data_IF_683137964880
#
_entry.id   IF_683137964880
#
_cell.length_a   1.000
_cell.length_b   1.000
_cell.length_c   1.000
_cell.angle_alpha   90.00
_cell.angle_beta   90.00
_cell.angle_gamma   90.00
#
_symmetry.space_group_name_H-M   'P 1'
#
loop_
_entity.id
_entity.type
_entity.pdbx_description
1 polymer ?
#
# COMPACT_ATOMS: atom_id res chain seq x y z
N UNK A 1 15.81 7.53 19.49
CA UNK A 1 16.31 6.12 19.70
C UNK A 1 15.63 5.61 18.53
N UNK A 2 16.97 4.69 17.55
CA UNK A 2 16.49 4.68 16.08
C UNK A 2 15.68 3.22 16.54
N UNK A 3 14.51 2.75 16.11
CA UNK A 3 13.72 1.25 16.71
C UNK A 3 14.47 0.30 15.24
N UNK A 4 15.26 1.33 14.26
CA UNK A 4 15.93 0.23 13.38
C UNK A 4 17.75 0.15 13.64
N UNK A 5 17.67 0.15 14.85
CA UNK A 5 19.29 -0.51 15.66
C UNK A 5 18.88 -1.84 15.97
N UNK A 6 17.66 -2.22 16.41
CA UNK A 6 17.89 -3.38 17.67
C UNK A 6 17.86 -4.77 15.91
N UNK A 7 19.18 -5.43 15.57
CA UNK A 7 18.70 -6.28 14.57
C UNK A 7 17.87 -7.05 14.70
N UNK A 8 17.10 -7.83 15.93
CA UNK A 8 16.25 -9.06 15.97
C UNK A 8 14.95 -8.87 16.31
N UNK A 9 14.47 -7.11 16.09
CA UNK A 9 12.99 -7.16 16.30
C UNK A 9 12.28 -7.03 15.11
N UNK A 10 13.36 -6.29 14.19
CA UNK A 10 12.30 -5.54 12.94
C UNK A 10 13.07 -6.54 11.63
N UNK A 11 11.21 -7.01 11.28
CA UNK A 11 11.65 -7.89 10.24
C UNK A 11 10.81 -6.78 8.70
N UNK A 12 11.18 -6.79 7.53
CA UNK A 12 10.60 -6.32 6.78
C UNK A 12 9.19 -6.85 5.75
N UNK A 13 9.39 -8.47 6.08
CA UNK A 13 8.52 -9.00 5.86
C UNK A 13 6.90 -9.07 6.56
N UNK A 14 7.49 -9.08 8.05
CA UNK A 14 6.31 -8.78 9.02
C UNK A 14 5.79 -7.24 9.50
N UNK A 15 6.57 -5.94 9.53
CA UNK A 15 6.47 -4.93 9.93
C UNK A 15 5.80 -3.81 8.68
N UNK A 16 6.97 -4.44 7.26
CA UNK A 16 7.12 -3.56 6.14
C UNK A 16 5.96 -3.03 5.80
N UNK A 17 4.87 -3.84 5.36
CA UNK A 17 3.72 -2.79 4.72
C UNK A 17 2.65 -2.50 5.90
N UNK A 18 2.39 -3.05 7.13
CA UNK A 18 1.60 -1.92 8.23
C UNK A 18 2.69 -0.75 8.76
N UNK A 19 4.03 -0.81 8.48
CA UNK A 19 4.54 0.59 8.86
C UNK A 19 4.40 1.47 7.26
N UNK A 20 4.36 1.20 5.80
CA UNK A 20 4.57 2.11 4.83
C UNK A 20 2.92 2.27 5.21
N UNK A 21 1.78 1.89 5.33
CA UNK A 21 0.40 2.20 4.98
C UNK A 21 0.43 3.00 6.55
N UNK A 22 0.76 2.68 7.64
CA UNK A 22 0.98 3.76 9.06
C UNK A 22 1.40 4.98 8.40
N UNK A 23 2.64 5.07 8.00
CA UNK A 23 2.93 6.26 7.50
C UNK A 23 2.53 7.21 6.45
N UNK A 24 2.26 6.43 6.10
CA UNK A 24 1.04 7.26 3.94
C UNK A 24 0.02 7.98 5.07
N UNK A 25 -0.84 6.98 5.66
CA UNK A 25 -1.93 7.05 6.21
C UNK A 25 -1.91 8.82 7.13
N UNK A 26 -0.44 8.89 8.26
CA UNK A 26 -0.49 9.60 9.25
C UNK A 26 0.06 11.48 7.72
N UNK A 27 0.49 11.10 6.92
CA UNK A 27 0.61 12.26 6.27
C UNK A 27 -0.73 12.23 5.80
N UNK A 28 -1.15 12.08 5.28
CA UNK A 28 -2.80 12.36 4.93
C UNK A 28 -3.94 12.38 5.62
N UNK A 29 -3.27 12.74 7.04
CA UNK A 29 -4.29 13.27 8.62
C UNK A 29 -5.38 12.03 8.47
N UNK A 30 -5.17 10.40 8.34
CA UNK A 30 -5.75 9.46 8.21
C UNK A 30 -6.84 9.62 7.78
N UNK A 31 -6.84 10.01 6.05
CA UNK A 31 -8.45 10.28 5.17
C UNK A 31 -9.05 11.49 5.56
N UNK A 32 -8.79 12.65 6.55
CA UNK A 32 -9.43 13.38 6.96
C UNK A 32 -10.24 14.40 5.63
N UNK A 33 -10.75 14.47 5.55
CA UNK A 33 -11.33 15.56 4.16
C UNK A 33 -10.89 16.92 4.21
N UNK A 34 -10.49 17.47 5.61
CA UNK A 34 -10.34 18.44 5.77
C UNK A 34 -8.45 18.50 5.53
N UNK A 35 -7.84 17.40 5.33
CA UNK A 35 -6.36 17.56 4.75
C UNK A 35 -6.20 17.86 3.35
N UNK A 36 -5.69 18.62 3.18
CA UNK A 36 -4.92 19.27 1.51
C UNK A 36 -4.20 18.02 0.83
N UNK A 37 -3.51 17.55 1.76
CA UNK A 37 -2.92 16.17 0.39
C UNK A 37 -3.77 15.19 0.20
N UNK A 38 -5.09 15.10 0.91
CA UNK A 38 -5.82 13.81 0.43
C UNK A 38 -6.96 14.68 -0.23
N UNK A 39 -7.13 16.33 -0.07
CA UNK A 39 -8.07 16.68 -1.37
C UNK A 39 -7.32 16.70 -2.53
N UNK A 40 -5.80 17.22 -2.47
CA UNK A 40 -5.59 16.89 -4.10
C UNK A 40 -4.81 15.22 -4.46
N UNK A 41 -5.12 14.46 -3.84
CA UNK A 41 -5.14 13.04 -4.26
C UNK A 41 -6.63 12.72 -5.01
N UNK A 42 -7.83 13.29 -4.24
CA UNK A 42 -9.03 12.77 -4.54
C UNK A 42 -9.20 13.62 -5.79
N UNK A 43 -8.83 14.85 -5.92
CA UNK A 43 -8.89 15.53 -7.16
C UNK A 43 -8.19 15.11 -8.37
N UNK A 44 -6.78 13.85 -8.32
CA UNK A 44 -6.47 13.69 -8.78
C UNK A 44 -6.67 12.22 -9.45
N UNK A 45 -7.59 11.56 -8.67
CA UNK A 45 -8.37 9.95 -8.84
C UNK A 45 -9.40 10.41 -9.93
N UNK A 46 -10.00 12.03 -9.59
CA UNK A 46 -11.52 12.33 -10.45
C UNK A 46 -10.69 12.52 -11.68
N UNK A 47 -9.68 13.16 -11.56
CA UNK A 47 -8.80 13.59 -13.13
C UNK A 47 -8.64 12.57 -13.94
N UNK A 48 -7.97 11.16 -13.53
CA UNK A 48 -7.48 10.09 -14.11
C UNK A 48 -8.28 9.71 -13.87
N UNK A 49 -10.20 9.02 -13.63
CA UNK A 49 -11.16 8.36 -13.91
C UNK A 49 -11.97 9.10 -15.12
N UNK A 50 -12.21 10.31 -14.88
CA UNK A 50 -12.33 11.49 -16.18
C UNK A 50 -11.66 10.80 -17.35
N UNK A 51 -10.37 11.23 -17.55
CA UNK A 51 -9.61 10.98 -18.46
C UNK A 51 -9.70 9.06 -19.04
N UNK A 52 -10.04 8.38 -17.93
CA UNK A 52 -10.26 6.96 -18.39
C UNK A 52 -11.29 6.72 -19.15
N UNK A 53 -12.43 7.29 -18.99
CA UNK A 53 -13.70 7.38 -19.22
C UNK A 53 -14.38 8.36 -20.56
N UNK A 54 -13.53 8.97 -20.36
CA UNK A 54 -12.90 9.82 -22.16
C UNK A 54 -12.71 9.29 -23.02
N UNK A 55 -11.80 7.72 -22.95
CA UNK A 55 -11.34 6.78 -23.96
C UNK A 55 -12.82 5.84 -24.03
N UNK A 56 -13.70 5.84 -23.27
CA UNK A 56 -14.97 4.76 -23.54
C UNK A 56 -16.12 5.64 -22.86
N UNK A 57 -17.02 6.49 -23.68
CA UNK A 57 -17.99 7.06 -23.92
C UNK A 57 -19.40 6.37 -22.76
N UNK A 58 -19.72 6.78 -21.86
CA UNK A 58 -20.62 8.73 -22.25
C UNK A 58 -20.52 9.20 -20.73
N UNK A 59 -21.09 9.86 -20.07
CA UNK A 59 -21.03 10.95 -19.50
C UNK A 59 -22.34 11.39 -18.16
N UNK A 60 -21.35 10.90 -16.90
CA UNK A 60 -22.66 11.14 -15.74
C UNK A 60 -21.93 12.50 -14.73
N UNK A 61 -22.80 13.50 -14.80
CA UNK A 61 -22.27 14.87 -13.78
C UNK A 61 -22.89 14.47 -12.20
N UNK A 62 -22.18 14.23 -11.78
CA UNK A 62 -21.50 14.70 -10.37
C UNK A 62 -20.81 15.51 -9.45
N UNK A 63 -21.86 16.57 -8.99
CA UNK A 63 -21.11 17.34 -7.92
C UNK A 63 -19.58 18.22 -7.71
N UNK A 64 -19.84 19.22 -8.13
CA UNK A 64 -18.74 20.20 -7.79
C UNK A 64 -18.73 20.07 -5.87
N UNK A 65 -17.48 20.35 -5.60
CA UNK A 65 -16.87 20.90 -4.28
C UNK A 65 -17.54 21.79 -3.78
N UNK A 66 -18.07 22.00 -2.69
CA UNK A 66 -19.00 23.08 -2.06
C UNK A 66 -17.62 23.49 -1.09
N UNK A 67 -17.95 25.00 -1.61
CA UNK A 67 -17.60 26.30 -0.94
C UNK A 67 -16.18 25.81 0.49
N UNK A 68 -15.39 26.20 0.36
CA UNK A 68 -14.67 26.79 1.48
C UNK A 68 -15.20 26.72 2.81
N UNK A 69 -14.87 26.19 4.00
CA UNK A 69 -15.12 26.24 5.40
C UNK A 69 -13.61 26.38 5.93
N UNK A 70 -14.36 27.40 6.65
CA UNK A 70 -13.29 28.37 7.54
C UNK A 70 -11.88 27.96 7.95
N UNK A 71 -10.93 28.08 7.50
CA UNK A 71 -9.50 27.35 8.17
C UNK A 71 -9.59 27.18 9.71
N UNK A 72 -8.95 25.98 9.72
CA UNK A 72 -8.32 25.43 11.76
C UNK A 72 -7.68 26.67 12.11
N UNK A 73 -8.15 26.81 13.39
CA UNK A 73 -7.06 27.79 14.29
C UNK A 73 -5.82 27.80 14.18
N UNK A 74 -4.91 28.59 14.31
CA UNK A 74 -3.33 28.78 13.47
C UNK A 74 -3.00 27.53 14.68
N UNK A 75 -3.12 27.29 15.51
CA UNK A 75 -1.94 25.89 16.33
C UNK A 75 -2.65 24.98 15.63
N UNK A 76 -3.88 24.94 15.36
CA UNK A 76 -4.20 23.46 14.53
C UNK A 76 -3.58 23.26 13.44
N UNK A 77 -3.73 24.23 12.88
CA UNK A 77 -2.63 23.77 10.96
C UNK A 77 -0.90 23.95 11.62
N UNK A 78 -0.21 24.93 12.50
CA UNK A 78 0.91 24.40 12.94
C UNK A 78 0.85 23.23 13.75
N UNK A 79 0.59 22.48 14.49
CA UNK A 79 0.15 20.78 14.61
C UNK A 79 -0.02 20.08 13.14
N UNK A 80 -0.89 20.10 12.51
CA UNK A 80 -0.96 19.44 11.23
C UNK A 80 0.24 19.56 10.58
N UNK A 81 1.04 20.46 10.46
CA UNK A 81 2.23 20.85 9.87
C UNK A 81 3.37 20.08 9.93
N UNK A 82 3.65 20.43 11.51
CA UNK A 82 4.46 19.31 12.15
C UNK A 82 4.29 17.59 11.61
N UNK A 83 2.99 17.02 12.26
CA UNK A 83 2.53 15.73 12.16
C UNK A 83 2.94 15.31 10.31
N UNK A 84 2.88 16.53 9.26
CA UNK A 84 3.16 15.66 8.06
C UNK A 84 4.55 15.78 8.02
N UNK A 85 5.25 16.76 8.58
CA UNK A 85 7.00 16.72 8.61
C UNK A 85 7.98 15.76 9.35
N UNK A 86 7.15 15.30 10.43
CA UNK A 86 7.34 14.05 10.68
C UNK A 86 6.83 12.89 10.22
N UNK A 87 5.77 12.26 9.62
CA UNK A 87 5.44 11.75 8.90
C UNK A 87 6.10 11.25 7.67
N UNK A 88 5.99 12.42 6.81
CA UNK A 88 7.14 12.13 5.91
C UNK A 88 8.35 11.63 6.07
N UNK A 89 9.23 12.96 7.09
CA UNK A 89 10.42 12.26 7.23
C UNK A 89 10.71 10.72 7.17
N UNK A 90 9.70 9.93 8.53
CA UNK A 90 9.91 8.76 8.96
C UNK A 90 9.66 8.00 7.94
N UNK A 91 8.57 8.45 6.88
CA UNK A 91 8.63 7.72 5.55
C UNK A 91 9.98 7.61 4.77
N UNK A 92 10.21 8.69 4.56
CA UNK A 92 11.65 8.53 4.13
C UNK A 92 12.73 8.03 4.23
N UNK A 93 12.63 8.19 6.15
CA UNK A 93 13.78 7.72 6.40
C UNK A 93 13.36 5.52 6.31
N UNK A 94 12.42 5.30 6.61
CA UNK A 94 12.43 4.08 6.27
C UNK A 94 12.51 3.72 4.69
N UNK A 95 11.75 4.04 3.84
CA UNK A 95 12.26 4.00 2.18
C UNK A 95 13.47 3.51 2.06
N UNK A 96 14.82 4.85 2.45
CA UNK A 96 15.90 4.91 2.01
C UNK A 96 16.35 3.75 2.96
N UNK A 97 16.55 3.30 4.31
CA UNK A 97 16.78 2.26 4.53
C UNK A 97 16.54 1.29 3.76
N UNK A 98 15.47 0.59 2.98
CA UNK A 98 15.08 -0.59 2.56
C UNK A 98 16.36 0.01 1.26
N UNK A 99 16.34 0.57 0.64
CA UNK A 99 16.72 1.06 -0.89
C UNK A 99 18.34 0.91 0.00
N UNK A 100 19.26 1.69 0.75
CA UNK A 100 20.59 1.38 0.89
C UNK A 100 21.23 -0.16 1.88
N UNK A 101 20.21 -0.60 2.13
CA UNK A 101 20.62 -1.72 3.01
C UNK A 101 21.05 -2.67 1.65
N UNK A 102 22.61 -3.63 2.18
CA UNK A 102 23.10 -3.99 1.78
C UNK A 102 22.12 -5.16 1.10
N UNK A 103 22.37 -5.31 0.14
CA UNK A 103 21.48 -6.35 -1.14
C UNK A 103 22.25 -7.93 -0.73
N UNK A 104 21.26 -8.45 -0.13
CA UNK A 104 21.64 -10.07 0.40
C UNK A 104 19.89 -10.45 -0.20
N UNK A 105 19.97 -11.58 -0.46
CA UNK A 105 18.67 -12.25 -1.11
C UNK A 105 17.84 -12.29 -0.67
N UNK A 106 17.90 -12.81 1.12
CA UNK A 106 16.85 -12.71 1.65
C UNK A 106 16.59 -11.43 2.38
N UNK A 107 16.85 -10.66 2.18
CA UNK A 107 16.84 -9.39 2.61
C UNK A 107 15.97 -8.51 1.21
N UNK A 108 16.65 -8.70 0.00
CA UNK A 108 15.69 -8.16 -1.10
C UNK A 108 14.06 -8.75 -0.90
N UNK A 109 13.95 -10.15 -0.77
CA UNK A 109 13.05 -10.75 -0.63
C UNK A 109 11.59 -10.52 0.80
N UNK A 110 12.40 -10.22 1.94
CA UNK A 110 11.81 -9.80 2.58
C UNK A 110 11.32 -8.10 2.70
N UNK A 111 12.07 -7.40 1.49
CA UNK A 111 11.50 -5.89 1.41
C UNK A 111 10.56 -6.10 0.41
N UNK A 112 10.20 -7.08 -0.49
CA UNK A 112 9.23 -6.87 -1.42
C UNK A 112 7.92 -6.44 -1.79
N UNK A 113 7.27 -7.00 -0.48
CA UNK A 113 5.83 -6.46 0.01
C UNK A 113 6.06 -4.74 0.28
N UNK A 114 6.90 -4.12 0.85
CA UNK A 114 7.08 -3.15 1.57
C UNK A 114 7.44 -1.82 0.11
N UNK A 115 8.64 -2.39 -0.40
CA UNK A 115 9.27 -1.75 -1.72
C UNK A 115 7.68 -1.44 -2.69
N UNK A 116 7.32 -2.96 -2.75
CA UNK A 116 5.97 -2.53 -3.54
C UNK A 116 4.85 -1.61 -3.29
N UNK A 117 4.34 -1.67 -2.35
CA UNK A 117 3.63 -0.63 -1.70
C UNK A 117 4.33 1.20 -1.80
N UNK A 118 5.48 1.46 -1.43
CA UNK A 118 6.16 2.66 -1.74
C UNK A 118 6.55 2.70 -3.01
N UNK A 119 6.60 1.68 -3.99
CA UNK A 119 6.59 2.41 -5.22
C UNK A 119 5.56 2.83 -6.00
N UNK A 120 4.52 2.31 -5.45
CA UNK A 120 3.25 2.23 -5.61
C UNK A 120 2.55 3.94 -5.32
N UNK A 121 2.90 3.68 -4.29
CA UNK A 121 2.47 5.40 -3.87
C UNK A 121 3.35 6.65 -4.32
N UNK A 122 4.76 6.36 -4.32
CA UNK A 122 5.86 7.41 -5.09
C UNK A 122 5.00 7.94 -6.53
N UNK A 123 4.68 6.67 -7.33
CA UNK A 123 4.10 6.47 -8.70
C UNK A 123 3.02 7.61 -8.54
N UNK A 124 2.16 6.87 -7.74
CA UNK A 124 0.79 8.08 -7.46
C UNK A 124 1.10 9.52 -6.90
N UNK A 125 2.22 9.76 -5.69
CA UNK A 125 2.21 10.99 -5.95
C UNK A 125 2.77 11.83 -7.68
N UNK A 126 3.92 11.03 -8.27
CA UNK A 126 4.14 11.81 -9.25
C UNK A 126 3.03 11.98 -10.00
N UNK A 127 1.97 10.94 -10.15
CA UNK A 127 1.10 11.14 -11.25
C UNK A 127 -0.04 11.94 -10.49
N UNK A 128 -0.64 12.19 -9.29
CA UNK A 128 -1.26 13.36 -8.79
C UNK A 128 -0.62 14.50 -9.29
N UNK A 129 1.11 14.88 -9.33
CA UNK A 129 1.41 16.49 -9.23
C UNK A 129 1.44 16.74 -10.60
N UNK A 130 1.25 15.78 -11.91
CA UNK A 130 1.13 15.59 -12.89
C UNK A 130 -0.52 16.01 -13.01
N UNK A 131 -1.32 15.49 -12.42
CA UNK A 131 -2.80 16.27 -12.79
C UNK A 131 -3.29 16.84 -12.12
N UNK A 132 -2.61 17.93 -11.02
CA UNK A 132 -2.99 18.93 -10.29
C UNK A 132 -2.13 20.12 -10.83
N UNK A 133 -0.92 19.66 -11.94
CA UNK A 133 -0.12 21.46 -12.44
C UNK A 133 -1.14 22.34 -12.55
N UNK A 134 -2.50 22.20 -13.18
CA UNK A 134 -2.79 23.88 -13.44
C UNK A 134 -3.41 24.32 -12.27
N UNK A 135 -3.56 23.51 -11.05
CA UNK A 135 -4.11 23.76 -9.91
C UNK A 135 -3.00 24.00 -9.03
N UNK A 136 -2.56 25.32 -8.48
CA UNK A 136 -1.78 25.96 -7.77
C UNK A 136 -1.19 25.00 -6.53
N UNK A 137 -2.57 25.21 -5.59
CA UNK A 137 -2.30 25.22 -4.18
C UNK A 137 -2.83 23.64 -3.93
N UNK A 138 -2.98 22.51 -5.01
CA UNK A 138 -3.09 21.33 -5.00
C UNK A 138 -1.46 20.78 -5.76
N UNK A 139 -1.00 21.54 -6.10
CA UNK A 139 0.10 21.30 -6.62
C UNK A 139 1.54 21.40 -5.72
N UNK A 140 1.00 22.54 -5.27
CA UNK A 140 1.73 22.93 -3.90
C UNK A 140 1.96 22.26 -2.60
N UNK A 141 0.19 21.78 -2.39
CA UNK A 141 0.16 20.99 -1.13
C UNK A 141 1.03 19.10 -1.43
N UNK A 142 1.17 19.44 -2.79
CA UNK A 142 1.87 17.92 -3.34
C UNK A 142 3.47 17.73 -3.04
N UNK A 143 3.80 19.05 -3.94
CA UNK A 143 5.29 19.04 -3.36
C UNK A 143 5.76 19.10 -2.17
N UNK A 144 5.23 19.04 -0.80
CA UNK A 144 5.30 18.73 0.11
C UNK A 144 5.72 17.53 0.84
N UNK A 145 5.10 17.05 0.12
CA UNK A 145 4.69 15.09 0.42
C UNK A 145 6.04 14.75 0.09
N UNK A 146 7.04 14.60 -1.62
CA UNK A 146 7.97 14.13 -1.42
C UNK A 146 8.61 15.00 -2.45
N UNK A 147 9.87 16.06 -2.43
CA UNK A 147 10.24 16.58 -3.26
C UNK A 147 11.26 15.71 -3.91
N UNK A 148 11.33 15.93 -5.35
CA UNK A 148 12.62 15.02 -6.46
C UNK A 148 14.30 14.88 -5.73
N UNK A 149 14.75 15.66 -4.89
CA UNK A 149 16.17 15.84 -4.38
C UNK A 149 15.72 15.14 -2.84
N UNK A 150 14.90 14.79 -2.59
CA UNK A 150 14.62 14.12 -1.17
C UNK A 150 14.49 12.56 -1.30
N UNK A 151 14.15 11.98 -2.69
CA UNK A 151 13.99 10.47 -2.87
C UNK A 151 15.84 10.21 -3.54
N UNK A 152 16.31 9.61 -2.69
CA UNK A 152 17.44 8.71 -3.57
C UNK A 152 17.62 8.10 -4.47
N UNK A 153 17.31 8.63 -5.56
CA UNK A 153 17.08 7.71 -6.60
C UNK A 153 17.90 6.70 -7.30
N UNK A 154 19.22 7.25 -7.20
CA UNK A 154 20.36 6.30 -7.43
C UNK A 154 20.47 5.39 -6.50
N UNK A 155 20.13 4.88 -5.24
CA UNK A 155 20.01 4.08 -4.46
C UNK A 155 18.59 2.88 -5.01
N UNK A 156 17.65 4.04 -5.25
CA UNK A 156 16.28 3.09 -5.80
C UNK A 156 16.85 2.47 -7.14
N UNK A 157 17.79 2.82 -8.16
CA UNK A 157 17.67 2.40 -9.14
C UNK A 157 19.28 1.03 -8.74
N UNK A 158 19.67 1.38 -7.67
CA UNK A 158 20.80 0.29 -7.19
C UNK A 158 20.23 -0.58 -6.75
N UNK A 159 19.00 -0.62 -5.89
CA UNK A 159 17.82 -1.76 -5.50
C UNK A 159 17.33 -2.91 -6.64
N UNK A 160 16.80 -1.96 -7.71
CA UNK A 160 15.75 -2.39 -8.74
C UNK A 160 16.93 -3.24 -9.70
N UNK A 161 17.60 -2.88 -9.72
CA UNK A 161 18.75 -3.16 -10.93
C UNK A 161 19.54 -4.95 -9.93
N UNK A 162 19.44 -4.86 -8.54
CA UNK A 162 19.65 -5.68 -8.03
C UNK A 162 18.72 -7.03 -8.03
N UNK A 163 17.04 -6.47 -7.91
CA UNK A 163 16.01 -7.40 -8.33
C UNK A 163 16.23 -7.51 -9.55
N UNK A 164 16.57 -7.25 -10.41
CA UNK A 164 16.50 -7.31 -11.79
C UNK A 164 17.39 -8.63 -12.23
N UNK A 165 18.32 -8.85 -11.16
CA UNK A 165 19.17 -9.99 -10.82
C UNK A 165 18.34 -11.55 -10.83
N UNK A 166 17.76 -11.28 -9.56
CA UNK A 166 16.94 -12.10 -8.79
C UNK A 166 15.87 -12.67 -9.97
N UNK A 167 14.95 -11.16 -10.58
CA UNK A 167 14.01 -11.41 -11.19
C UNK A 167 13.86 -10.95 -12.59
N UNK A 168 14.63 -11.53 -13.73
CA UNK A 168 14.87 -11.03 -14.97
C UNK A 168 13.36 -10.22 -15.57
N UNK A 169 13.32 -8.83 -16.21
CA UNK A 169 12.74 -7.90 -16.63
C UNK A 169 12.17 -9.18 -17.72
N UNK A 170 10.89 -9.03 -18.19
CA UNK A 170 10.14 -9.81 -19.32
C UNK A 170 9.61 -8.46 -20.09
N UNK A 171 9.55 -9.04 -21.34
CA UNK A 171 9.03 -8.28 -22.66
C UNK A 171 7.41 -7.80 -21.84
N UNK A 172 6.88 -9.10 -21.89
CA UNK A 172 5.55 -8.25 -21.53
C UNK A 172 4.90 -7.59 -20.06
N UNK A 173 6.53 -7.62 -19.04
CA UNK A 173 6.46 -6.41 -17.78
C UNK A 173 6.46 -5.04 -18.25
N UNK A 174 7.78 -4.88 -19.17
CA UNK A 174 7.98 -4.00 -20.23
C UNK A 174 6.98 -3.37 -21.02
N UNK A 175 6.06 -4.06 -21.36
CA UNK A 175 5.16 -3.53 -22.33
C UNK A 175 3.88 -3.24 -21.44
N UNK A 176 3.99 -4.00 -20.54
CA UNK A 176 2.61 -3.56 -19.37
C UNK A 176 2.68 -2.25 -19.04
N UNK A 177 4.43 -1.78 -18.39
CA UNK A 177 4.07 -0.48 -17.51
C UNK A 177 4.47 0.44 -18.82
N UNK A 178 4.68 0.44 -20.30
CA UNK A 178 4.58 1.53 -20.93
C UNK A 178 3.47 1.82 -21.07
N UNK A 179 2.49 0.98 -21.28
CA UNK A 179 0.78 1.11 -21.20
C UNK A 179 -0.07 1.51 -19.95
N UNK A 180 0.56 1.66 -19.16
CA UNK A 180 0.15 1.94 -17.63
C UNK A 180 -1.11 0.69 -17.30
N UNK A 181 -0.73 -0.25 -18.06
CA UNK A 181 -1.81 -1.93 -18.02
C UNK A 181 -1.67 -2.33 -16.66
N UNK A 182 -2.10 -3.46 -15.82
CA UNK A 182 -2.14 -4.23 -14.98
C UNK A 182 -1.33 -5.53 -15.35
N UNK A 183 -0.27 -5.93 -14.69
CA UNK A 183 0.26 -7.10 -14.91
C UNK A 183 -0.59 -8.29 -15.91
N UNK A 184 -1.31 -8.58 -15.04
CA UNK A 184 -2.49 -9.52 -14.90
C UNK A 184 -3.78 -9.30 -15.60
N UNK A 185 -5.00 -9.47 -16.36
CA UNK A 185 -6.38 -9.25 -16.58
C UNK A 185 -7.06 -9.70 -15.22
N UNK A 186 -8.06 -9.06 -15.25
CA UNK A 186 -8.86 -9.58 -14.45
C UNK A 186 -9.32 -11.00 -14.60
N UNK A 187 -9.64 -11.57 -13.45
CA UNK A 187 -9.65 -13.11 -13.29
C UNK A 187 -8.12 -13.75 -13.31
N UNK A 188 -7.55 -13.11 -13.73
CA UNK A 188 -5.78 -13.66 -13.53
C UNK A 188 -5.22 -13.47 -12.63
N UNK A 189 -4.77 -14.52 -11.72
CA UNK A 189 -4.15 -14.12 -10.28
C UNK A 189 -4.71 -13.95 -9.22
N UNK A 190 -4.41 -13.60 -8.36
CA UNK A 190 -4.93 -13.40 -7.12
C UNK A 190 -4.46 -12.14 -6.13
N UNK A 191 -5.06 -11.39 -5.47
CA UNK A 191 -4.37 -10.41 -4.34
C UNK A 191 -3.64 -10.77 -3.60
N UNK A 192 -2.45 -9.89 -3.42
CA UNK A 192 -1.24 -10.61 -2.53
C UNK A 192 -1.85 -10.02 -0.98
N UNK A 193 -1.31 -10.50 0.12
CA UNK A 193 -1.44 -9.69 1.58
C UNK A 193 -1.54 -8.46 1.55
N UNK A 194 -0.37 -7.94 0.94
CA UNK A 194 -0.51 -6.31 1.18
C UNK A 194 -1.92 -5.61 0.10
N UNK A 195 -1.92 -6.25 -0.88
CA UNK A 195 -3.42 -5.94 -1.36
C UNK A 195 -4.79 -5.26 -0.83
N UNK A 196 -4.77 -6.27 0.47
CA UNK A 196 -5.77 -6.19 1.07
C UNK A 196 -5.94 -5.21 1.75
N UNK A 197 -4.54 -4.35 2.99
CA UNK A 197 -3.79 -4.14 3.37
C UNK A 197 -4.03 -2.43 3.21
N UNK A 198 -3.68 -1.83 1.73
CA UNK A 198 -4.04 -0.81 0.73
C UNK A 198 -5.40 -0.50 0.39
N UNK A 199 -6.45 -1.85 0.37
CA UNK A 199 -7.50 -1.64 -0.56
C UNK A 199 -8.18 -0.33 -0.11
N UNK A 200 -8.90 0.36 -0.56
CA UNK A 200 -9.41 1.77 0.25
C UNK A 200 -8.72 3.25 0.30
N UNK A 201 -7.57 2.81 0.40
CA UNK A 201 -6.63 3.94 0.33
C UNK A 201 -6.60 4.65 -0.78
N UNK A 202 -7.36 6.44 -0.68
CA UNK A 202 -7.35 6.96 -1.89
C UNK A 202 -5.80 7.41 -2.67
N UNK A 203 -4.51 6.67 -2.13
CA UNK A 203 -3.52 6.41 -3.10
C UNK A 203 -3.65 5.42 -3.81
N UNK A 204 -3.94 3.96 -3.76
CA UNK A 204 -4.42 3.09 -4.18
C UNK A 204 -5.29 2.73 -5.06
N UNK A 205 -6.45 3.71 -5.63
CA UNK A 205 -7.39 3.50 -6.08
C UNK A 205 -7.14 3.12 -7.38
N UNK A 206 -5.98 3.23 -8.27
CA UNK A 206 -5.55 2.64 -9.22
C UNK A 206 -4.60 1.35 -9.13
N UNK A 207 -4.56 1.11 -8.23
CA UNK A 207 -3.27 -0.14 -7.78
C UNK A 207 -3.84 -1.45 -7.88
N UNK A 208 -5.19 -1.27 -8.47
CA UNK A 208 -5.92 -3.01 -8.65
C UNK A 208 -6.43 -2.97 -10.19
N UNK A 209 -6.68 -4.03 -10.91
CA UNK A 209 -7.52 -3.82 -11.96
C UNK A 209 -9.74 -4.42 -11.69
N UNK A 210 -10.22 -3.61 -12.37
CA UNK A 210 -11.65 -4.42 -12.10
C UNK A 210 -11.89 -5.76 -11.80
N UNK A 211 -12.81 -6.42 -10.35
CA UNK A 211 -12.73 -7.79 -10.27
C UNK A 211 -11.31 -8.06 -9.34
N UNK A 212 -10.44 -7.60 -9.24
CA UNK A 212 -9.00 -7.95 -8.08
C UNK A 212 -9.79 -8.83 -7.42
N UNK A 213 -10.76 -8.65 -6.49
CA UNK A 213 -10.99 -8.65 -5.13
C UNK A 213 -11.95 -9.92 -5.25
N UNK A 214 -13.05 -10.13 -6.59
CA UNK A 214 -14.26 -10.70 -6.58
C UNK A 214 -14.26 -11.97 -6.27
N UNK A 215 -13.03 -12.67 -5.58
CA UNK A 215 -12.86 -14.06 -5.64
C UNK A 215 -13.81 -14.95 -4.41
N UNK A 216 -14.92 -15.65 -4.79
CA UNK A 216 -15.39 -16.43 -3.73
C UNK A 216 -14.83 -17.64 -2.99
N UNK A 217 -13.14 -17.27 -3.57
CA UNK A 217 -12.73 -17.99 -2.38
C UNK A 217 -12.21 -17.13 -1.12
N UNK A 218 -13.12 -17.34 -0.22
CA UNK A 218 -13.35 -16.55 1.22
C UNK A 218 -12.83 -17.80 2.09
N UNK A 219 -11.80 -18.27 2.32
CA UNK A 219 -11.06 -18.79 3.26
C UNK A 219 -9.77 -18.05 3.40
N UNK A 220 -10.46 -17.00 4.34
CA UNK A 220 -9.70 -15.67 4.98
C UNK A 220 -8.31 -16.36 5.24
N UNK A 221 -8.26 -17.44 5.69
CA UNK A 221 -6.74 -18.31 5.97
C UNK A 221 -5.88 -18.54 5.00
N UNK A 222 -6.45 -18.38 3.65
CA UNK A 222 -5.48 -18.50 2.74
C UNK A 222 -4.70 -17.13 2.31
N UNK A 223 -5.22 -16.53 2.65
CA UNK A 223 -4.73 -14.91 2.59
C UNK A 223 -3.47 -14.64 2.75
N UNK A 224 -3.07 -15.03 3.65
CA UNK A 224 -1.80 -14.84 4.60
C UNK A 224 -0.97 -16.00 4.00
N UNK A 225 -1.06 -17.16 3.31
CA UNK A 225 -0.22 -18.01 3.04
C UNK A 225 0.73 -17.45 2.20
N UNK A 226 2.09 -17.58 2.34
CA UNK A 226 3.02 -16.86 1.17
C UNK A 226 3.62 -18.36 0.45
N UNK A 227 3.33 -18.25 -0.82
CA UNK A 227 4.05 -19.84 -1.78
C UNK A 227 5.09 -18.80 -2.55
N UNK A 228 6.34 -20.01 -2.79
CA UNK A 228 7.02 -19.31 -4.16
C UNK A 228 6.31 -18.12 -5.51
N UNK A 229 5.27 -18.57 -5.40
CA UNK A 229 4.43 -17.43 -6.90
C UNK A 229 4.18 -16.23 -5.97
N UNK A 230 4.04 -16.12 -4.92
CA UNK A 230 4.02 -14.70 -3.70
C UNK A 230 4.96 -13.49 -3.81
N UNK A 231 6.49 -14.32 -3.85
CA UNK A 231 7.41 -13.49 -4.16
C UNK A 231 7.70 -13.10 -5.40
N UNK A 232 7.58 -14.19 -6.06
CA UNK A 232 7.17 -13.74 -7.70
C UNK A 232 6.89 -12.52 -7.83
N UNK A 233 5.29 -12.38 -7.64
CA UNK A 233 4.06 -11.66 -7.89
C UNK A 233 4.72 -10.25 -7.30
N UNK A 234 5.38 -10.14 -6.32
CA UNK A 234 5.97 -9.28 -5.46
C UNK A 234 7.23 -8.30 -6.03
N UNK A 235 8.08 -9.12 -6.74
CA UNK A 235 8.88 -8.85 -7.36
C UNK A 235 9.02 -8.24 -8.85
N UNK A 236 7.48 -8.82 -9.34
CA UNK A 236 7.26 -8.42 -10.38
C UNK A 236 6.27 -6.82 -10.25
N UNK A 237 5.61 -7.07 -9.34
CA UNK A 237 5.47 -5.55 -8.79
C UNK A 237 6.16 -4.35 -8.98
N UNK A 238 6.95 -4.47 -7.97
CA UNK A 238 8.07 -3.55 -7.75
C UNK A 238 8.66 -3.42 -8.97
N UNK A 239 9.14 -4.28 -9.53
CA UNK A 239 10.13 -4.03 -11.00
C UNK A 239 8.93 -2.71 -11.68
N UNK A 240 7.28 -3.69 -12.05
CA UNK A 240 6.28 -2.84 -12.58
C UNK A 240 6.32 -1.30 -12.44
N UNK A 241 6.28 -1.00 -11.68
CA UNK A 241 5.83 0.62 -10.39
C UNK A 241 7.58 0.97 -10.66
N UNK A 242 8.26 0.39 -10.93
CA UNK A 242 10.27 0.73 -11.06
C UNK A 242 9.94 1.26 -12.31
N UNK A 243 9.83 0.54 -13.52
CA UNK A 243 9.72 0.92 -14.82
C UNK A 243 8.50 2.12 -15.30
N UNK A 244 7.66 1.96 -14.25
CA UNK A 244 6.36 2.98 -14.41
C UNK A 244 7.22 4.68 -14.86
N UNK A 245 7.69 4.11 -12.97
CA UNK A 245 8.37 5.49 -12.67
C UNK A 245 9.61 6.12 -13.65
N UNK A 246 10.34 5.15 -14.39
CA UNK A 246 11.17 5.31 -15.31
C UNK A 246 10.99 5.85 -16.84
N UNK A 247 9.46 5.39 -16.99
CA UNK A 247 8.80 5.74 -18.59
C UNK A 247 8.30 7.10 -18.31
N UNK A 248 7.81 7.29 -17.35
CA UNK A 248 6.77 8.34 -17.01
C UNK A 248 6.99 9.99 -15.90
N UNK A 249 8.45 9.24 -15.75
CA UNK A 249 9.47 10.59 -15.10
C UNK A 249 10.91 10.83 -15.28
N UNK A 250 11.45 11.81 -15.18
CA UNK A 250 12.59 12.34 -15.39
C UNK A 250 13.78 11.30 -14.36
N UNK A 251 13.32 10.77 -13.27
CA UNK A 251 14.12 10.67 -11.89
C UNK A 251 14.70 9.18 -11.98
N UNK A 252 13.89 8.62 -13.32
CA UNK A 252 14.62 7.25 -13.53
C UNK A 252 14.98 6.87 -14.93
N UNK A 253 15.87 6.24 -15.33
CA UNK A 253 15.85 5.76 -17.00
C UNK A 253 15.99 4.38 -16.76
N UNK A 254 15.38 3.54 -17.66
CA UNK A 254 15.38 2.16 -17.61
C UNK A 254 15.80 1.84 -19.38
N UNK A 255 16.99 1.02 -19.26
CA UNK A 255 18.00 0.47 -20.60
C UNK A 255 17.15 -0.62 -20.64
N UNK A 256 16.58 -0.95 -22.52
CA UNK A 256 15.70 -2.29 -22.73
C UNK A 256 17.10 -3.07 -23.02
N UNK A 257 18.35 -2.62 -23.64
CA UNK A 257 19.35 -3.42 -23.79
C UNK A 257 19.84 -4.44 -23.25
N UNK A 258 20.56 -3.70 -21.55
CA UNK A 258 21.38 -4.24 -20.41
C UNK A 258 20.39 -4.29 -19.56
N UNK A 259 19.26 -4.40 -19.75
CA UNK A 259 18.11 -4.49 -18.31
C UNK A 259 19.02 -3.35 -17.56
N UNK A 260 18.76 -2.54 -17.32
CA UNK A 260 19.43 -1.46 -15.98
C UNK A 260 18.61 -0.12 -16.45
N UNK A 261 18.50 -0.20 -14.98
CA UNK A 261 17.78 1.25 -13.95
C UNK A 261 19.34 2.34 -13.76
N UNK A 262 19.32 3.93 -13.97
CA UNK A 262 19.75 4.37 -14.00
C UNK A 262 19.26 5.91 -13.33
N UNK A 263 20.13 6.60 -13.10
CA UNK A 263 19.41 8.16 -12.80
C UNK A 263 19.75 8.96 -13.94
N UNK A 264 19.17 9.94 -14.49
CA UNK A 264 20.01 11.19 -15.41
C UNK A 264 20.77 11.97 -14.34
N UNK A 265 21.98 11.90 -14.79
CA UNK A 265 23.41 13.00 -14.32
C UNK A 265 22.59 14.36 -13.47
N UNK A 266 21.71 14.80 -14.70
CA UNK A 266 21.44 16.32 -14.51
C UNK A 266 20.68 16.23 -12.96
N UNK A 267 19.91 15.43 -12.39
CA UNK A 267 19.12 15.56 -11.41
C UNK A 267 19.57 14.48 -9.80
N UNK A 268 21.33 14.35 -9.93
CA UNK A 268 22.26 13.82 -8.68
C UNK A 268 22.34 15.45 -8.38
N UNK A 269 22.20 15.45 -6.91
CA UNK A 269 22.59 16.21 -5.85
C UNK A 269 24.23 15.94 -5.92
N UNK A 270 25.08 16.93 -6.00
CA UNK A 270 26.38 16.98 -6.34
C UNK A 270 26.68 16.46 -4.70
N UNK A 271 27.50 15.83 -4.38
CA UNK A 271 27.71 15.18 -3.19
C UNK A 271 28.83 16.22 -2.76
N UNK A 272 28.90 17.20 -1.80
CA UNK A 272 29.28 17.96 -0.79
C UNK A 272 29.07 17.13 0.19
N UNK A 273 30.43 15.86 0.22
CA UNK A 273 30.40 15.31 2.10
C UNK A 273 30.27 16.09 2.79
N UNK A 274 29.43 16.36 3.63
CA UNK A 274 29.29 17.15 4.88
C UNK A 274 29.84 16.33 6.02
N UNK A 275 30.87 15.76 6.55
CA UNK A 275 30.61 14.89 7.62
C UNK A 275 29.89 15.68 8.89
N UNK A 276 29.01 15.10 9.44
CA UNK A 276 28.19 15.57 10.44
C UNK A 276 28.94 14.86 11.59
N UNK A 277 29.69 16.25 12.05
CA UNK A 277 30.18 15.73 13.51
C UNK A 277 29.07 15.70 14.53
N UNK A 278 29.67 14.71 15.87
CA UNK A 278 28.54 15.07 16.87
C UNK A 278 28.44 15.74 17.46
N UNK A 279 27.15 16.76 17.76
CA UNK A 279 26.93 17.83 18.19
C UNK A 279 27.29 17.50 19.74
N UNK A 280 28.97 18.27 20.01
CA UNK A 280 29.31 18.21 21.66
C UNK A 280 27.96 19.41 22.64
N UNK A 281 27.42 18.82 23.11
CA UNK A 281 26.43 19.53 24.24
C UNK A 281 27.70 20.07 25.49
N UNK A 282 28.24 21.23 25.03
CA UNK A 282 28.77 22.03 26.07
C UNK A 282 27.79 22.82 27.10
N UNK A 283 28.17 21.73 28.62
CA UNK A 283 27.22 22.67 29.80
C UNK A 283 28.16 22.48 31.05
N UNK A 284 29.46 23.93 30.56
CA UNK A 284 29.71 23.72 31.89
C UNK A 284 29.46 24.56 32.74
N UNK A 285 29.01 24.34 34.43
CA UNK A 285 29.17 25.36 35.54
C UNK A 285 27.83 26.20 35.58
N UNK A 286 27.67 25.75 36.82
CA UNK A 286 27.58 26.20 38.13
C UNK A 286 26.68 25.14 39.19
N UNK A 287 26.50 25.47 40.25
CA UNK A 287 26.77 24.33 41.32
C UNK A 287 25.73 23.64 42.22
N UNK A 288 26.12 22.59 42.53
CA UNK A 288 25.21 21.55 43.44
C UNK A 288 25.23 22.61 44.82
N UNK A 289 23.98 22.33 45.27
CA UNK A 289 23.48 22.31 46.51
C UNK A 289 22.96 20.95 47.02
N UNK A 290 23.45 20.27 47.87
CA UNK A 290 23.23 19.53 48.48
C UNK A 290 21.83 19.27 49.65
N UNK A 291 21.05 18.67 49.72
CA UNK A 291 19.77 18.30 50.43
C UNK A 291 20.22 17.05 50.70
N UNK A 292 20.27 16.14 51.85
CA UNK A 292 20.16 14.93 52.04
C UNK A 292 18.70 14.23 52.60
N UNK A 293 18.83 13.18 52.04
CA UNK A 293 17.31 12.42 52.17
C UNK A 293 17.03 11.89 53.39
N UNK A 294 15.55 12.23 53.86
CA UNK A 294 15.22 11.85 54.74
C UNK A 294 14.17 10.76 54.57
N UNK A 295 14.45 9.32 55.23
CA UNK A 295 13.72 7.97 55.24
C UNK A 295 12.30 7.94 55.60
N UNK A 296 10.97 8.27 54.41
CA UNK A 296 9.91 7.44 54.61
C UNK A 296 8.71 8.09 54.21
N UNK A 297 8.85 7.54 52.56
CA UNK A 297 7.25 7.68 52.03
C UNK A 297 7.09 6.55 50.89
N UNK A 298 6.29 5.76 51.52
CA UNK A 298 5.89 4.19 51.03
C UNK A 298 4.99 4.55 49.45
N UNK A 299 5.82 4.09 48.27
CA UNK A 299 5.23 4.03 47.27
C UNK A 299 3.99 2.91 47.28
N UNK A 300 2.64 3.57 46.76
CA UNK A 300 1.41 3.53 46.29
C UNK A 300 0.97 3.41 45.02
N UNK A 301 1.02 1.93 44.43
CA UNK A 301 0.52 2.12 42.70
C UNK A 301 -0.83 3.10 41.91
N UNK A 302 -0.81 3.31 41.03
CA UNK A 302 -1.75 4.18 40.86
C UNK A 302 -2.72 3.63 40.41
N UNK A 303 -4.52 3.86 40.90
CA UNK A 303 -4.74 2.93 40.65
C UNK A 303 -6.18 3.29 39.45
N UNK A 304 -6.22 1.91 38.69
CA UNK A 304 -6.66 2.58 36.98
C UNK A 304 -8.36 3.17 37.40
N UNK A 305 -8.95 4.53 36.94
CA UNK A 305 -10.25 4.84 36.69
C UNK A 305 -10.77 5.08 35.52
N UNK A 306 -11.80 4.69 34.92
CA UNK A 306 -12.33 4.78 33.68
C UNK A 306 -12.96 6.19 33.29
N UNK A 307 -13.01 6.72 32.12
CA UNK A 307 -13.10 8.21 31.79
C UNK A 307 -14.35 7.28 30.86
N UNK A 308 -15.60 7.82 31.17
CA UNK A 308 -16.59 7.73 30.51
C UNK A 308 -17.05 9.17 29.99
N UNK A 309 -16.86 9.30 28.77
CA UNK A 309 -17.41 10.71 28.26
C UNK A 309 -18.39 10.41 26.81
N UNK A 310 -19.53 10.29 27.29
CA UNK A 310 -20.82 10.06 26.39
C UNK A 310 -20.71 10.66 25.22
N UNK A 311 -20.29 10.54 23.95
CA UNK A 311 -20.81 11.43 22.62
C UNK A 311 -21.87 10.83 21.89
N UNK A 312 -23.13 11.31 21.74
CA UNK A 312 -24.08 10.94 21.18
C UNK A 312 -23.59 10.80 19.53
N UNK A 313 -24.07 9.81 18.54
CA UNK A 313 -23.63 9.42 16.72
C UNK A 313 -24.49 8.88 16.81
N UNK A 314 -25.81 8.82 15.93
CA UNK A 314 -26.58 8.18 15.38
C UNK A 314 -25.69 6.66 14.54
N UNK A 315 -26.13 5.55 15.21
CA UNK A 315 -26.34 4.00 14.80
C UNK A 315 -27.46 3.68 14.16
N UNK A 316 -27.96 3.50 12.92
CA UNK A 316 -29.06 2.63 12.35
C UNK A 316 -29.05 1.33 12.75
N UNK A 317 -29.90 1.10 13.94
CA UNK A 317 -29.23 -0.09 13.73
C UNK A 317 -30.32 -1.21 12.66
N UNK A 318 -29.53 -2.15 11.97
CA UNK A 318 -30.24 -3.03 10.78
C UNK A 318 -30.61 -3.97 11.63
N UNK A 319 -32.02 -4.82 11.29
CA UNK A 319 -32.59 -6.14 12.08
C UNK A 319 -31.45 -7.15 11.48
N UNK A 320 -31.22 -7.92 12.20
CA UNK A 320 -30.57 -9.16 12.24
C UNK A 320 -32.08 -10.26 11.28
N UNK A 321 -32.07 -10.71 10.37
CA UNK A 321 -32.94 -11.68 9.98
C UNK A 321 -32.63 -13.24 10.74
N UNK A 322 -34.16 -13.25 11.87
CA UNK A 322 -34.06 -14.54 12.25
C UNK A 322 -33.83 -16.36 11.72
N UNK A 323 -32.82 -16.53 12.23
CA UNK A 323 -32.79 -18.13 12.04
C UNK A 323 -33.31 -18.53 12.58
N UNK A 324 -34.67 -19.31 12.94
CA UNK A 324 -35.17 -20.29 13.10
C UNK A 324 -34.57 -21.74 13.78
N UNK A 325 -34.37 -21.83 15.33
CA UNK A 325 -33.06 -22.67 16.06
C UNK A 325 -33.39 -23.81 15.72
N UNK A 326 -32.61 -24.55 14.93
CA UNK A 326 -32.87 -25.85 15.05
C UNK A 326 -31.38 -26.79 15.31
N UNK A 327 -32.11 -27.93 16.88
CA UNK A 327 -31.44 -27.93 17.89
C UNK A 327 -30.03 -29.27 17.46
N UNK A 328 -29.05 -29.07 17.31
CA UNK A 328 -27.49 -29.96 16.87
C UNK A 328 -28.13 -30.75 17.54
N UNK A 329 -27.46 -32.26 17.35
CA UNK A 329 -26.93 -33.17 18.42
C UNK A 329 -25.82 -33.38 18.37
N UNK A 330 -25.46 -33.87 19.96
CA UNK A 330 -24.02 -33.66 20.13
C UNK A 330 -23.05 -34.39 19.76
N UNK A 331 -21.61 -34.27 20.11
CA UNK A 331 -20.50 -34.65 19.20
C UNK A 331 -20.14 -36.19 19.26
N UNK A 332 -20.26 -36.84 17.93
CA UNK A 332 -19.80 -38.34 18.44
C UNK A 332 -18.37 -38.29 17.96
N UNK A 333 -17.35 -39.27 18.42
CA UNK A 333 -15.97 -39.56 18.50
C UNK A 333 -15.66 -40.10 17.73
N UNK A 334 -14.45 -40.16 17.12
CA UNK A 334 -13.89 -40.70 15.87
C UNK A 334 -13.40 -42.10 15.78
N UNK A 335 -14.05 -42.99 17.17
CA UNK A 335 -14.15 -44.17 17.54
C UNK A 335 -15.13 -45.93 16.56
N UNK A 336 -15.84 -44.80 15.90
CA UNK A 336 -17.43 -45.62 15.60
C UNK A 336 -17.57 -45.31 13.86
N UNK A 337 -16.81 -45.31 12.78
CA UNK A 337 -16.75 -45.75 11.45
C UNK A 337 -16.13 -46.93 10.70
N UNK A 338 -15.83 -48.07 12.01
CA UNK A 338 -15.25 -49.58 11.21
C UNK A 338 -15.99 -50.65 12.11
N UNK A 339 -17.44 -50.36 11.52
CA UNK A 339 -18.32 -51.60 12.05
C UNK A 339 -19.18 -51.37 11.55
N UNK A 340 -19.89 -51.54 10.28
CA UNK A 340 -21.05 -51.88 9.39
C UNK A 340 -20.94 -51.52 7.89
N UNK A 341 -20.69 -52.39 7.13
CA UNK A 341 -20.81 -52.88 5.74
C UNK A 341 -22.36 -53.37 5.37
N UNK A 342 -22.96 -52.26 4.11
CA UNK A 342 -24.02 -52.77 3.43
C UNK A 342 -24.01 -52.17 1.99
N UNK A 343 -23.68 -52.47 0.97
CA UNK A 343 -23.66 -52.87 -0.77
C UNK A 343 -24.48 -51.47 -0.98
N UNK A 344 -24.17 -51.60 -2.61
CA UNK A 344 -24.29 -50.04 -3.19
C UNK A 344 -25.59 -49.75 -3.81
N UNK A 345 -26.13 -48.29 -3.82
CA UNK A 345 -27.47 -48.25 -4.80
C UNK A 345 -26.83 -47.48 -6.22
N UNK A 346 -27.57 -47.49 -6.95
CA UNK A 346 -27.12 -48.05 -8.75
C UNK A 346 -27.03 -46.13 -9.09
N UNK A 347 -26.47 -45.58 -9.96
CA UNK A 347 -26.23 -44.91 -10.78
C UNK A 347 -26.81 -44.24 -11.57
N UNK A 348 -27.67 -42.99 -11.69
CA UNK A 348 -28.69 -42.61 -12.76
C UNK A 348 -28.12 -41.67 -14.09
N UNK A 349 -28.26 -42.33 -14.90
CA UNK A 349 -27.75 -41.66 -16.42
C UNK A 349 -28.76 -40.83 -16.54
N UNK A 350 -28.49 -39.46 -16.61
CA UNK A 350 -29.34 -38.64 -17.52
C UNK A 350 -28.57 -38.30 -19.15
N UNK A 351 -29.68 -38.27 -19.73
CA UNK A 351 -29.57 -38.71 -21.10
C UNK A 351 -29.11 -36.90 -22.13
N UNK A 352 -28.03 -37.17 -23.33
CA UNK A 352 -28.18 -35.99 -24.01
C UNK A 352 -29.41 -36.10 -24.79
N UNK A 353 -29.96 -34.82 -25.36
CA UNK A 353 -30.53 -34.45 -26.56
C UNK A 353 -29.94 -34.18 -27.55
N UNK A 354 -30.18 -35.05 -28.90
CA UNK A 354 -29.92 -34.73 -30.04
C UNK A 354 -31.59 -35.18 -31.02
N UNK A 355 -32.18 -34.87 -31.60
CA UNK A 355 -31.90 -33.70 -32.68
C UNK A 355 -33.25 -33.00 -34.02
N UNK A 356 -32.31 -31.60 -33.85
CA UNK A 356 -33.37 -31.20 -35.09
C UNK A 356 -33.13 -30.94 -36.28
N UNK A 357 -33.21 -31.54 -37.35
CA UNK A 357 -32.51 -30.72 -38.95
C UNK A 357 -33.44 -29.83 -39.15
N UNK A 358 -33.07 -28.76 -39.70
CA UNK A 358 -33.50 -28.64 -41.62
C UNK A 358 -32.79 -26.97 -42.01
N UNK A 359 -31.50 -27.60 -42.93
CA UNK A 359 -31.74 -26.79 -43.88
C UNK A 359 -30.75 -25.40 -44.04
N UNK A 360 -29.38 -25.68 -44.46
CA UNK A 360 -28.59 -24.92 -45.18
C UNK A 360 -28.89 -24.60 -46.45
N UNK A 361 -28.74 -24.08 -46.82
CA UNK A 361 -28.53 -23.52 -47.91
C UNK A 361 -27.22 -22.72 -48.49
N UNK A 362 -26.76 -23.59 -49.58
CA UNK A 362 -24.93 -23.46 -50.18
C UNK A 362 -26.01 -22.18 -50.94
N UNK A 363 -24.90 -20.87 -51.75
CA UNK A 363 -24.81 -20.12 -52.61
C UNK A 363 -23.38 -19.36 -52.85
N UNK A 364 -22.48 -20.30 -53.52
CA UNK A 364 -21.27 -19.89 -53.82
C UNK A 364 -21.53 -19.96 -56.01
N UNK A 365 -21.13 -19.13 -56.21
CA UNK A 365 -19.48 -19.11 -56.49
C UNK A 365 -19.20 -17.62 -56.58
#
# INVERSE_FOLDING_TARGET
MSFLRQPDAFRWHDCGVPLAVANISAMLGHGSDTNPLRIAFDFANQRINERTRLSASAPNHVATPSSVRSGPPEAKYEETRRLLQVSKRITLDSFHTAVRCRPGIVFIQDSLAFMGVMLCFIHFVCQAKRETQNDQELNMSLCLVFGPDEIAWADVAGYLNHLVRLRPVTDRLVQCAKQGIWLKKAGEGKPLPEDFSIRGLVWAYFAFCPGWFDTDEDKDWLRNVEMASTHTARADRALYYGLRLAFETPYLSFDSTSCTFSTDPVLAPSNTTQTLQPLRTNTADLPAQRAVPGPNAQLSPPSSAPASSASDGDYVHVPRPTKQAQTAPAPKTWATVVKTGSTPMKAARLTKPKLGTDNMRVVDP
#
